data_IF_289936025858
#
_entry.id   IF_289936025858
#
_cell.length_a   1.000
_cell.length_b   1.000
_cell.length_c   1.000
_cell.angle_alpha   90.00
_cell.angle_beta   90.00
_cell.angle_gamma   90.00
#
_symmetry.space_group_name_H-M   'P 1'
#
loop_
_entity.id
_entity.type
_entity.pdbx_description
1 polymer ?
#
# COMPACT_ATOMS: atom_id res chain seq x y z
N UNK A 1 -9.05 1.02 -11.65
CA UNK A 1 -8.66 -0.16 -10.58
C UNK A 1 -10.18 -0.92 -9.72
N UNK A 2 -10.15 -0.77 -8.65
CA UNK A 2 -11.16 -1.59 -7.99
C UNK A 2 -11.82 -1.08 -6.47
N UNK A 3 -12.63 -0.47 -6.21
CA UNK A 3 -13.06 0.21 -5.29
C UNK A 3 -14.54 -0.39 -4.42
N UNK A 4 -14.58 -0.41 -2.75
CA UNK A 4 -15.66 -0.50 -2.38
C UNK A 4 -16.16 0.47 -1.35
N UNK A 5 -16.91 1.56 -2.01
CA UNK A 5 -17.25 2.37 -1.38
C UNK A 5 -18.26 2.03 0.30
N UNK A 6 -18.47 3.21 0.72
CA UNK A 6 -19.92 2.96 2.00
C UNK A 6 -21.28 2.49 1.15
N UNK A 7 -21.51 3.25 0.17
CA UNK A 7 -22.53 2.60 -0.71
C UNK A 7 -22.23 1.29 -1.70
N UNK A 8 -21.39 0.95 -2.44
CA UNK A 8 -21.41 -0.51 -2.59
C UNK A 8 -19.74 -0.23 -3.69
N UNK A 9 -19.68 -1.58 -4.39
CA UNK A 9 -19.03 -1.49 -5.30
C UNK A 9 -18.90 -0.66 -6.09
N UNK A 10 -17.56 0.04 -6.80
CA UNK A 10 -17.52 0.90 -7.84
C UNK A 10 -16.34 0.43 -9.24
N UNK A 11 -16.23 0.74 -10.29
CA UNK A 11 -15.39 0.93 -11.49
C UNK A 11 -14.86 -1.03 -11.17
N UNK A 12 -14.10 -0.92 -11.37
CA UNK A 12 -13.71 -2.55 -11.78
C UNK A 12 -14.24 -3.85 -10.74
N UNK A 13 -14.32 -3.18 -9.19
CA UNK A 13 -15.14 -3.85 -8.30
C UNK A 13 -16.72 -4.03 -8.77
N UNK A 14 -17.32 -3.00 -9.42
CA UNK A 14 -18.50 -3.32 -9.84
C UNK A 14 -18.68 -4.08 -11.34
N UNK A 15 -17.71 -4.16 -11.62
CA UNK A 15 -17.71 -5.21 -12.95
C UNK A 15 -17.18 -6.54 -12.69
N UNK A 16 -16.65 -6.78 -11.39
CA UNK A 16 -16.46 -7.95 -11.42
C UNK A 16 -17.81 -8.35 -10.55
N UNK A 17 -18.45 -7.56 -9.44
CA UNK A 17 -19.61 -8.16 -9.05
C UNK A 17 -20.81 -8.44 -9.84
N UNK A 18 -20.60 -7.80 -11.18
CA UNK A 18 -21.55 -8.45 -12.43
C UNK A 18 -20.62 -9.68 -12.52
N UNK A 19 -19.87 -10.08 -13.01
CA UNK A 19 -19.62 -11.36 -13.66
C UNK A 19 -20.26 -12.77 -12.98
N UNK A 20 -20.23 -13.31 -13.66
CA UNK A 20 -20.67 -14.97 -13.33
C UNK A 20 -19.71 -15.44 -12.32
N UNK A 21 -20.44 -16.25 -11.06
CA UNK A 21 -19.52 -17.22 -10.32
C UNK A 21 -18.32 -18.27 -11.17
N UNK A 22 -18.82 -18.71 -12.63
CA UNK A 22 -18.00 -19.21 -13.55
C UNK A 22 -16.75 -18.55 -13.78
N UNK A 23 -17.21 -17.29 -14.68
CA UNK A 23 -15.83 -16.04 -14.81
C UNK A 23 -15.11 -15.59 -13.86
N UNK A 24 -15.60 -15.40 -12.45
CA UNK A 24 -14.68 -15.17 -11.13
C UNK A 24 -13.69 -16.41 -10.99
N UNK A 25 -14.56 -17.38 -10.48
CA UNK A 25 -13.78 -18.11 -10.08
C UNK A 25 -12.36 -18.74 -11.72
N UNK A 26 -12.55 -18.74 -12.60
CA UNK A 26 -11.96 -18.92 -13.93
C UNK A 26 -10.62 -17.41 -13.28
N UNK A 27 -11.00 -16.36 -13.59
CA UNK A 27 -10.20 -15.77 -13.23
C UNK A 27 -9.20 -15.36 -11.53
N UNK A 28 -9.82 -15.86 -10.44
CA UNK A 28 -8.97 -16.06 -9.40
C UNK A 28 -8.34 -17.58 -9.56
N UNK A 29 -8.78 -18.31 -10.46
CA UNK A 29 -7.60 -19.11 -10.58
C UNK A 29 -6.48 -19.42 -11.12
N UNK A 30 -6.72 -18.25 -12.35
CA UNK A 30 -5.68 -17.80 -13.73
C UNK A 30 -4.52 -17.17 -12.45
N UNK A 31 -4.91 -16.35 -11.91
CA UNK A 31 -4.09 -15.07 -10.86
C UNK A 31 -3.65 -16.62 -10.04
N UNK A 32 -4.24 -17.23 -9.12
CA UNK A 32 -3.41 -18.12 -8.35
C UNK A 32 -2.42 -18.78 -9.05
N UNK A 33 -2.74 -19.46 -10.31
CA UNK A 33 -2.12 -19.90 -10.88
C UNK A 33 -0.61 -19.06 -10.91
N UNK A 34 -0.67 -18.16 -11.34
CA UNK A 34 0.49 -17.07 -11.70
C UNK A 34 0.90 -16.41 -10.61
N UNK A 35 0.81 -17.11 -9.54
CA UNK A 35 0.98 -16.51 -7.76
C UNK A 35 0.74 -14.99 -7.57
N UNK A 36 -0.09 -14.60 -8.13
CA UNK A 36 -0.84 -13.12 -7.78
C UNK A 36 -2.01 -13.21 -7.38
N UNK A 37 -2.42 -12.30 -6.11
CA UNK A 37 -3.43 -12.01 -5.45
C UNK A 37 -4.47 -11.11 -6.06
N UNK A 38 -5.53 -11.09 -5.86
CA UNK A 38 -6.83 -10.26 -6.37
C UNK A 38 -7.02 -9.30 -4.63
N UNK A 39 -6.79 -8.12 -4.73
CA UNK A 39 -7.58 -7.34 -3.68
C UNK A 39 -8.06 -6.38 -4.20
N UNK A 40 -9.14 -5.59 -3.85
CA UNK A 40 -10.04 -4.83 -3.86
C UNK A 40 -9.36 -3.72 -3.09
N UNK A 41 -9.88 -2.70 -3.28
CA UNK A 41 -9.55 -1.53 -2.58
C UNK A 41 -10.22 -1.09 -1.41
N UNK A 42 -10.32 -0.81 -0.14
CA UNK A 42 -12.05 -0.41 0.29
C UNK A 42 -11.98 1.59 0.36
N UNK A 43 -12.91 2.41 -0.14
CA UNK A 43 -12.32 3.45 0.14
C UNK A 43 -12.23 4.49 -1.28
N UNK A 44 -10.90 5.06 -1.33
CA UNK A 44 -10.45 5.69 -2.28
C UNK A 44 -10.62 7.49 -1.64
N UNK A 45 -9.51 7.90 -2.38
CA UNK A 45 -9.72 9.67 -2.35
C UNK A 45 -11.19 10.33 -2.27
N UNK A 46 -11.67 10.20 -2.92
CA UNK A 46 -13.56 10.31 -2.70
C UNK A 46 -14.53 10.02 -1.44
N UNK A 47 -14.01 9.23 -0.79
CA UNK A 47 -14.83 8.56 0.60
C UNK A 47 -14.41 9.29 1.51
N UNK A 48 -15.06 9.66 3.05
CA UNK A 48 -14.78 9.90 4.27
C UNK A 48 -15.53 9.65 5.34
N UNK A 49 -14.97 8.16 5.27
CA UNK A 49 -15.89 7.64 6.04
C UNK A 49 -15.95 8.14 7.71
N UNK A 50 -15.01 8.57 8.10
CA UNK A 50 -14.49 8.97 9.25
C UNK A 50 -15.57 10.22 9.82
N UNK A 51 -15.27 11.37 8.74
CA UNK A 51 -15.92 13.00 8.64
C UNK A 51 -17.36 12.63 8.46
N UNK A 52 -18.34 11.52 7.16
CA UNK A 52 -19.42 10.84 7.18
C UNK A 52 -20.25 10.88 8.39
N UNK A 53 -19.28 9.97 9.84
CA UNK A 53 -19.88 9.30 10.72
C UNK A 53 -20.41 8.04 10.58
N UNK A 54 -19.73 7.32 9.28
CA UNK A 54 -20.21 5.64 9.26
C UNK A 54 -19.32 4.86 10.41
N UNK A 55 -20.35 4.27 10.86
CA UNK A 55 -20.01 3.07 11.98
C UNK A 55 -19.04 2.29 11.22
N UNK A 56 -17.63 2.03 11.91
CA UNK A 56 -16.46 1.60 11.32
C UNK A 56 -16.90 -0.29 11.75
N UNK A 57 -17.88 -0.78 12.56
CA UNK A 57 -17.95 -2.25 12.81
C UNK A 57 -18.95 -2.24 11.75
N UNK A 58 -20.25 -1.68 11.35
CA UNK A 58 -20.70 -2.12 10.52
C UNK A 58 -20.60 -1.69 9.48
N UNK A 59 -19.79 -1.19 8.70
CA UNK A 59 -18.58 -1.17 7.70
C UNK A 59 -18.11 -2.15 7.04
N UNK A 60 -16.93 -2.35 8.39
CA UNK A 60 -16.19 -3.61 8.17
C UNK A 60 -16.84 -4.80 8.28
N UNK A 61 -17.78 -5.09 8.62
CA UNK A 61 -18.66 -6.44 8.25
C UNK A 61 -19.35 -6.43 7.25
N UNK A 62 -19.81 -5.40 6.76
CA UNK A 62 -20.62 -5.12 5.16
C UNK A 62 -18.97 -5.40 4.12
N UNK A 63 -18.19 -4.77 4.24
CA UNK A 63 -17.26 -4.92 3.37
C UNK A 63 -16.62 -5.97 3.74
N UNK A 64 -16.22 -6.70 4.66
CA UNK A 64 -16.01 -8.20 5.44
C UNK A 64 -16.73 -9.47 4.25
N UNK A 65 -18.33 -9.01 4.17
CA UNK A 65 -19.05 -10.00 3.73
C UNK A 65 -18.88 -9.74 2.03
N UNK A 66 -18.32 -8.64 0.95
CA UNK A 66 -18.06 -8.88 -0.07
C UNK A 66 -16.89 -9.22 0.09
N UNK A 67 -15.97 -8.94 1.03
CA UNK A 67 -14.83 -9.27 1.23
C UNK A 67 -13.85 -10.95 0.99
N UNK A 68 -13.31 -11.82 1.33
CA UNK A 68 -12.87 -12.70 1.71
C UNK A 68 -11.48 -12.85 0.45
N UNK A 69 -11.18 -11.46 0.38
CA UNK A 69 -10.01 -11.23 -0.06
C UNK A 69 -8.75 -9.52 -0.29
N UNK A 70 -9.43 -8.49 0.84
CA UNK A 70 -9.01 -7.22 0.18
C UNK A 70 -8.16 -6.23 0.95
N UNK A 71 -7.99 -5.09 0.26
CA UNK A 71 -6.85 -3.82 1.07
C UNK A 71 -8.06 -2.68 1.54
N UNK A 72 -7.24 -1.97 1.99
CA UNK A 72 -7.91 -0.49 2.39
C UNK A 72 -7.18 0.57 2.52
N UNK A 73 -7.93 1.05 1.73
CA UNK A 73 -7.50 2.65 0.78
C UNK A 73 -8.04 3.88 1.61
N UNK A 74 -7.47 3.93 3.00
CA UNK A 74 -8.05 5.52 3.68
C UNK A 74 -7.78 6.60 3.72
N UNK A 75 -8.28 7.73 2.95
CA UNK A 75 -8.34 8.57 2.81
C UNK A 75 -8.62 9.85 3.52
N UNK A 76 -9.23 10.05 4.36
CA UNK A 76 -9.82 11.17 5.07
C UNK A 76 -9.39 12.05 5.89
N UNK A 77 -8.78 12.76 4.62
CA UNK A 77 -7.55 13.53 5.10
C UNK A 77 -8.58 14.90 6.22
N UNK A 78 -9.85 15.28 6.16
CA UNK A 78 -10.03 16.22 7.10
C UNK A 78 -10.34 15.38 8.48
N UNK A 79 -10.53 14.03 8.55
CA UNK A 79 -10.87 13.39 9.89
C UNK A 79 -9.17 13.53 10.29
N UNK A 80 -8.57 12.97 9.40
CA UNK A 80 -6.90 13.05 10.00
C UNK A 80 -6.26 14.25 10.53
N UNK A 81 -6.80 15.53 10.11
CA UNK A 81 -5.84 16.50 9.76
C UNK A 81 -6.58 17.34 11.36
N UNK A 82 -7.87 16.86 11.66
CA UNK A 82 -8.31 17.57 12.59
C UNK A 82 -7.48 16.97 14.31
N UNK A 83 -6.86 16.21 13.87
CA UNK A 83 -5.85 15.80 14.79
C UNK A 83 -6.35 15.50 16.58
N UNK A 84 -7.44 14.83 16.54
CA UNK A 84 -8.16 14.94 17.69
C UNK A 84 -8.00 13.01 18.06
N UNK A 85 -7.74 12.27 17.33
CA UNK A 85 -7.60 10.67 17.92
C UNK A 85 -8.87 9.89 16.92
N UNK A 86 -9.95 10.75 16.35
CA UNK A 86 -10.92 10.20 15.73
C UNK A 86 -10.85 9.35 14.19
N UNK A 87 -9.63 9.57 13.83
CA UNK A 87 -9.65 8.88 12.71
C UNK A 87 -8.71 7.50 13.06
N UNK A 88 -7.77 7.84 13.88
CA UNK A 88 -7.05 6.66 14.36
C UNK A 88 -7.69 5.62 15.27
N UNK A 89 -8.80 6.07 15.64
CA UNK A 89 -9.61 5.26 16.68
C UNK A 89 -10.67 4.42 15.52
N UNK A 90 -11.11 5.07 14.56
CA UNK A 90 -11.80 4.91 13.53
C UNK A 90 -11.31 3.26 12.61
N UNK A 91 -9.94 4.17 12.53
CA UNK A 91 -9.40 2.95 11.42
C UNK A 91 -8.90 1.62 12.65
N UNK A 92 -8.93 1.93 13.86
CA UNK A 92 -8.58 0.85 14.81
C UNK A 92 -9.41 -0.29 14.79
N UNK A 93 -10.67 0.05 14.63
CA UNK A 93 -12.12 -0.55 15.15
C UNK A 93 -12.35 -1.12 13.60
N UNK A 94 -12.00 -0.35 12.88
CA UNK A 94 -12.29 -0.70 11.35
C UNK A 94 -11.11 -1.99 11.03
N UNK A 95 -10.29 -1.92 11.70
CA UNK A 95 -9.27 -2.81 11.33
C UNK A 95 -9.85 -4.43 12.55
N UNK A 96 -9.72 -4.20 13.62
CA UNK A 96 -10.46 -4.79 14.42
C UNK A 96 -11.68 -5.86 14.13
N UNK A 97 -12.93 -4.79 13.44
CA UNK A 97 -13.83 -6.20 12.78
C UNK A 97 -13.42 -6.35 11.30
N UNK A 98 -12.39 -6.16 10.89
CA UNK A 98 -12.30 -7.01 9.66
C UNK A 98 -11.64 -7.70 9.73
N UNK A 99 -10.59 -7.79 10.68
CA UNK A 99 -9.85 -9.47 11.42
C UNK A 99 -10.55 -10.03 12.11
N UNK A 100 -11.93 -9.79 12.57
CA UNK A 100 -12.67 -10.91 13.67
C UNK A 100 -13.43 -11.67 12.17
N UNK A 101 -13.61 -11.43 10.93
CA UNK A 101 -14.24 -11.71 9.42
C UNK A 101 -12.85 -12.67 8.98
N UNK A 102 -11.83 -12.02 8.67
CA UNK A 102 -10.95 -11.77 7.55
C UNK A 102 -9.46 -12.64 8.72
N UNK A 103 -9.23 -13.85 8.88
CA UNK A 103 -8.25 -14.12 10.30
C UNK A 103 -7.11 -13.97 9.30
N UNK A 104 -5.37 -13.32 9.99
CA UNK A 104 -4.59 -13.38 10.05
C UNK A 104 -4.05 -14.57 9.01
N UNK A 105 -3.21 -14.79 7.95
CA UNK A 105 -2.55 -15.65 7.34
C UNK A 105 -4.01 -16.78 6.46
N UNK A 106 -4.81 -15.81 6.58
CA UNK A 106 -5.63 -16.85 5.39
C UNK A 106 -6.42 -15.53 4.63
N UNK A 107 -6.02 -14.73 4.83
CA UNK A 107 -6.28 -13.40 4.54
C UNK A 107 -5.26 -12.25 4.46
N UNK A 108 -5.53 -11.30 3.34
CA UNK A 108 -4.51 -10.33 3.26
C UNK A 108 -5.69 -9.17 3.65
N UNK A 109 -4.73 -8.17 3.95
CA UNK A 109 -5.16 -7.03 5.04
C UNK A 109 -3.93 -5.89 4.72
N UNK A 110 -4.39 -5.39 3.65
CA UNK A 110 -3.00 -4.21 3.56
C UNK A 110 -3.92 -2.54 3.74
N UNK A 111 -2.79 -1.72 3.86
CA UNK A 111 -3.22 -0.55 4.56
C UNK A 111 -2.30 0.18 3.23
N UNK A 112 -2.93 1.31 2.70
CA UNK A 112 -2.29 2.75 1.73
C UNK A 112 -2.33 4.15 2.55
N UNK A 113 -1.36 4.17 3.73
CA UNK A 113 -1.61 5.26 3.59
C UNK A 113 -0.49 6.61 3.31
N UNK A 114 -0.69 7.67 3.24
CA UNK A 114 -0.06 8.90 2.33
C UNK A 114 1.07 8.83 3.58
N UNK A 115 2.12 8.69 3.04
CA UNK A 115 4.40 8.63 3.65
C UNK A 115 3.83 9.68 4.52
N UNK A 116 3.53 11.04 4.72
CA UNK A 116 3.50 11.88 6.00
C UNK A 116 2.77 11.48 6.91
N UNK A 117 1.76 10.61 6.97
CA UNK A 117 0.70 9.99 7.91
C UNK A 117 1.31 9.04 8.76
N UNK A 118 2.66 8.52 8.39
CA UNK A 118 3.52 7.59 8.63
C UNK A 118 4.90 8.30 9.42
N UNK A 119 5.16 9.63 9.50
CA UNK A 119 6.29 10.10 10.21
C UNK A 119 5.13 11.14 11.57
N UNK A 120 6.16 11.50 12.19
CA UNK A 120 5.35 12.25 13.53
C UNK A 120 5.36 13.95 12.84
N UNK A 121 4.24 14.50 12.66
CA UNK A 121 4.06 16.00 12.88
C UNK A 121 3.00 16.45 13.56
N UNK A 122 3.46 17.89 14.10
CA UNK A 122 2.19 18.57 14.32
C UNK A 122 0.94 19.14 14.30
N UNK A 123 0.45 18.39 12.93
CA UNK A 123 -0.59 18.20 12.45
C UNK A 123 -1.58 17.74 12.57
N UNK A 124 -0.85 16.35 12.83
CA UNK A 124 -2.06 15.13 13.47
C UNK A 124 -1.46 15.04 14.68
N UNK A 125 -2.20 15.95 15.76
CA UNK A 125 -1.26 15.51 17.44
C UNK A 125 -1.97 14.00 17.96
N UNK A 126 -3.26 13.29 17.49
CA UNK A 126 -3.49 12.15 16.85
C UNK A 126 -2.24 10.98 17.09
N UNK A 127 -1.32 11.33 16.15
CA UNK A 127 -0.17 10.70 15.51
C UNK A 127 -0.31 9.85 14.42
N UNK A 128 -1.54 9.77 13.74
CA UNK A 128 -2.18 9.24 12.50
C UNK A 128 -1.92 7.73 12.55
N UNK A 129 -0.98 7.37 11.13
CA UNK A 129 -0.45 6.08 10.84
C UNK A 129 0.65 5.43 11.80
N UNK A 130 1.19 6.26 12.79
CA UNK A 130 1.90 5.98 14.13
C UNK A 130 1.07 5.38 15.55
N UNK A 131 0.33 5.82 15.60
CA UNK A 131 -1.06 5.23 16.44
C UNK A 131 -1.50 4.37 15.96
N UNK A 132 -1.84 4.09 14.71
CA UNK A 132 -2.68 3.21 14.06
C UNK A 132 -1.65 1.61 14.46
N UNK A 133 -0.57 2.19 13.71
CA UNK A 133 0.41 0.68 14.02
C UNK A 133 1.11 0.37 14.88
N UNK A 134 1.14 1.33 16.20
CA UNK A 134 1.45 1.04 17.78
C UNK A 134 -0.01 -0.09 17.91
N UNK A 135 -1.17 0.13 17.91
CA UNK A 135 -2.09 -0.14 17.99
C UNK A 135 -2.61 -1.77 17.46
N UNK A 136 -2.76 -2.09 16.23
CA UNK A 136 -3.55 -2.31 15.18
C UNK A 136 -2.30 -3.13 13.98
N UNK A 137 -0.97 -2.41 13.92
CA UNK A 137 -0.17 -3.07 12.99
C UNK A 137 0.48 -4.23 13.28
N UNK A 138 0.33 -5.23 13.84
CA UNK A 138 0.45 -6.49 14.11
C UNK A 138 -0.48 -7.03 13.02
N UNK A 139 -1.59 -7.05 13.25
CA UNK A 139 -3.24 -6.93 12.22
C UNK A 139 -2.77 -6.54 10.89
N UNK A 140 -2.09 -5.92 10.62
CA UNK A 140 -1.84 -5.53 8.62
C UNK A 140 -0.67 -5.73 8.50
N UNK A 141 -0.70 -6.72 7.11
CA UNK A 141 -0.04 -7.50 6.57
C UNK A 141 1.59 -6.31 6.00
N UNK A 142 0.71 -5.94 4.98
CA UNK A 142 1.92 -4.53 5.11
C UNK A 142 1.03 -3.04 4.06
N UNK A 143 1.72 -2.06 4.46
CA UNK A 143 1.22 -0.34 4.08
C UNK A 143 2.01 -0.65 2.55
N UNK A 144 0.76 -0.34 1.68
CA UNK A 144 1.04 0.37 0.00
C UNK A 144 1.17 1.95 0.28
N UNK A 145 2.23 2.03 0.76
CA UNK A 145 2.32 3.47 1.41
C UNK A 145 2.64 4.41 -0.09
N UNK A 146 1.96 5.71 0.11
CA UNK A 146 1.68 6.52 -1.48
C UNK A 146 3.10 7.44 -0.93
N UNK A 147 4.07 7.31 -1.95
CA UNK A 147 5.43 8.54 -1.90
C UNK A 147 5.27 9.23 -2.81
N UNK A 148 3.89 9.62 -3.03
CA UNK A 148 3.27 11.10 -4.42
C UNK A 148 2.34 11.79 -3.46
N UNK A 149 1.80 12.40 -4.72
CA UNK A 149 0.69 13.86 -3.75
C UNK A 149 0.74 14.97 -2.98
N UNK A 150 2.14 14.31 -2.86
CA UNK A 150 2.79 15.30 -1.20
C UNK A 150 3.48 16.42 -1.19
N UNK A 151 3.84 16.93 -2.68
CA UNK A 151 5.04 18.11 -2.98
C UNK A 151 5.46 17.46 -3.59
N UNK A 152 5.84 18.92 -4.88
CA UNK A 152 6.59 18.65 -5.89
C UNK A 152 7.86 18.29 -6.19
N UNK A 153 8.49 17.97 -4.79
CA UNK A 153 10.29 17.84 -4.79
C UNK A 153 10.28 16.53 -3.82
N UNK A 154 8.83 16.36 -3.30
CA UNK A 154 9.09 14.84 -2.27
C UNK A 154 9.12 13.46 -2.80
N UNK A 155 9.89 12.75 -2.34
CA UNK A 155 10.43 11.21 -2.23
C UNK A 155 10.57 11.28 -4.23
N UNK A 156 11.01 12.21 -4.78
CA UNK A 156 11.04 12.56 -6.24
C UNK A 156 13.00 11.71 -6.49
N UNK A 157 13.47 11.37 -5.25
CA UNK A 157 15.27 11.12 -5.26
C UNK A 157 15.23 10.12 -4.71
N UNK A 158 16.38 8.60 -4.71
CA UNK A 158 16.11 8.11 -3.93
C UNK A 158 16.76 8.31 -2.47
N UNK A 159 17.39 9.63 -2.27
CA UNK A 159 17.32 10.01 -0.97
C UNK A 159 16.17 10.26 0.13
N UNK A 160 15.47 11.23 -1.08
CA UNK A 160 14.70 11.87 -0.29
C UNK A 160 13.35 10.66 -0.10
N UNK A 161 13.12 9.56 -0.85
CA UNK A 161 12.17 8.61 -1.02
C UNK A 161 12.57 7.30 0.24
N UNK A 162 13.95 7.23 -0.15
CA UNK A 162 14.95 6.62 1.10
C UNK A 162 15.16 6.59 2.64
N UNK A 163 15.67 7.74 2.53
CA UNK A 163 16.42 8.31 3.58
C UNK A 163 16.64 9.18 4.30
N UNK A 164 15.74 10.16 4.05
CA UNK A 164 15.83 11.71 4.40
C UNK A 164 14.32 12.25 3.65
N UNK A 165 13.55 12.33 4.31
CA UNK A 165 12.34 13.13 3.63
C UNK A 165 12.95 14.81 4.16
N UNK A 166 11.69 15.49 3.44
CA UNK A 166 12.27 17.23 3.56
C UNK A 166 10.98 17.75 5.29
N UNK A 167 11.78 18.88 5.53
CA UNK A 167 10.94 19.38 6.75
C UNK A 167 9.42 19.76 6.78
N UNK A 168 8.67 19.78 5.11
CA UNK A 168 7.41 19.88 4.71
C UNK A 168 6.46 18.48 5.15
N UNK A 169 7.39 17.01 4.97
CA UNK A 169 6.80 15.77 5.26
C UNK A 169 8.10 15.44 6.41
N UNK A 170 8.10 15.65 7.58
CA UNK A 170 9.47 15.29 8.45
C UNK A 170 8.92 13.50 8.83
N UNK A 171 10.48 12.92 8.38
CA UNK A 171 10.63 11.32 9.06
C UNK A 171 9.71 10.53 8.23
N UNK A 172 9.79 11.04 7.34
CA UNK A 172 8.40 10.09 6.62
C UNK A 172 9.12 9.05 5.20
N UNK A 173 10.35 9.63 5.14
CA UNK A 173 11.09 8.40 3.61
C UNK A 173 11.27 6.81 4.51
N UNK A 174 11.27 6.04 4.13
CA UNK A 174 11.29 4.52 3.96
C UNK A 174 12.24 4.43 5.27
N UNK A 175 13.36 4.41 5.72
CA UNK A 175 14.06 4.20 6.50
C UNK A 175 13.59 5.06 8.03
N UNK A 176 12.90 6.32 7.41
CA UNK A 176 12.85 6.96 8.88
C UNK A 176 11.33 6.72 9.01
N UNK A 177 10.29 6.02 7.94
CA UNK A 177 9.33 5.20 8.84
C UNK A 177 9.70 4.17 9.63
N UNK A 178 10.91 3.34 9.31
CA UNK A 178 10.90 2.02 10.56
C UNK A 178 11.88 2.69 11.49
N UNK A 179 12.29 3.73 11.76
CA UNK A 179 12.86 4.46 12.74
C UNK A 179 11.51 4.96 13.55
N UNK A 180 10.16 5.35 13.34
CA UNK A 180 9.32 5.31 13.82
C UNK A 180 7.93 4.23 14.63
N UNK A 181 8.42 3.03 14.48
CA UNK A 181 8.32 2.11 14.63
C UNK A 181 7.49 0.98 13.41
N UNK A 182 7.65 1.06 12.49
CA UNK A 182 6.56 0.14 11.66
C UNK A 182 7.82 -0.61 11.25
N UNK A 183 7.32 -1.97 10.77
CA UNK A 183 8.42 -2.82 10.28
C UNK A 183 9.20 -2.66 8.72
N UNK A 184 10.51 -2.48 8.73
CA UNK A 184 10.94 -2.28 7.11
C UNK A 184 10.11 -2.93 5.85
N UNK A 185 9.92 -4.20 6.42
CA UNK A 185 9.40 -5.26 5.28
C UNK A 185 8.02 -5.19 4.98
N UNK A 186 6.99 -4.60 6.05
CA UNK A 186 6.01 -4.12 5.73
C UNK A 186 5.55 -2.58 4.89
N UNK A 187 6.64 -1.61 4.53
CA UNK A 187 7.03 -0.52 4.17
C UNK A 187 7.23 -0.56 2.75
N UNK A 188 5.80 -0.73 1.35
CA UNK A 188 5.73 -1.09 0.16
C UNK A 188 5.67 0.57 -0.57
N UNK A 189 6.75 0.53 -1.14
CA UNK A 189 6.57 1.94 -1.95
C UNK A 189 6.10 1.72 -3.07
N UNK A 190 4.92 2.97 -2.67
CA UNK A 190 3.56 3.29 -3.74
C UNK A 190 4.65 4.40 -4.74
N UNK A 191 4.51 4.09 -6.15
CA UNK A 191 4.35 5.32 -7.16
C UNK A 191 3.35 5.66 -8.38
N UNK A 192 3.39 6.74 -8.93
CA UNK A 192 2.59 6.73 -9.90
C UNK A 192 3.13 6.26 -11.19
N UNK A 193 2.54 5.13 -11.95
CA UNK A 193 2.66 4.39 -13.26
C UNK A 193 3.51 5.70 -14.48
N UNK A 194 2.13 6.69 -14.48
CA UNK A 194 2.52 7.71 -15.33
C UNK A 194 2.55 8.73 -14.55
N UNK A 195 3.20 10.21 -15.47
CA UNK A 195 2.84 11.68 -14.84
C UNK A 195 1.35 12.05 -14.74
N UNK A 196 0.50 11.35 -15.27
CA UNK A 196 -1.01 12.14 -14.97
C UNK A 196 -2.08 11.42 -14.26
N UNK A 197 -1.32 10.32 -13.46
CA UNK A 197 -2.01 9.18 -12.74
C UNK A 197 -1.86 9.62 -11.29
N UNK A 198 -0.74 11.13 -10.94
CA UNK A 198 -0.78 11.69 -9.74
C UNK A 198 -0.12 13.36 -9.94
N UNK A 199 -0.62 14.28 -8.90
CA UNK A 199 -0.13 15.68 -9.30
C UNK A 199 1.12 16.02 -9.12
N UNK A 200 1.90 14.70 -8.42
CA UNK A 200 3.43 15.18 -8.10
C UNK A 200 4.01 13.82 -7.69
N UNK A 201 5.26 13.88 -7.51
CA UNK A 201 6.01 12.47 -6.79
C UNK A 201 6.28 11.21 -8.36
N UNK A 202 6.00 11.59 -9.41
CA UNK A 202 5.93 10.29 -10.05
C UNK A 202 7.71 10.39 -10.46
N UNK A 203 8.10 9.13 -10.50
CA UNK A 203 9.82 8.84 -11.14
C UNK A 203 10.04 8.19 -12.29
N UNK A 204 10.80 8.26 -13.36
CA UNK A 204 11.23 7.54 -14.10
C UNK A 204 11.53 5.91 -13.64
N UNK A 205 11.11 4.87 -14.21
CA UNK A 205 11.30 3.49 -14.00
C UNK A 205 12.37 3.05 -13.61
N UNK A 206 13.59 3.81 -14.44
CA UNK A 206 14.93 3.77 -14.30
C UNK A 206 15.48 4.41 -13.19
N UNK A 207 15.06 5.47 -12.60
CA UNK A 207 15.63 5.75 -11.03
C UNK A 207 15.23 5.31 -10.18
N UNK A 208 13.70 4.88 -10.30
CA UNK A 208 12.76 3.89 -9.28
C UNK A 208 13.85 2.67 -8.94
N UNK A 209 14.17 1.85 -10.23
CA UNK A 209 14.62 0.54 -9.74
C UNK A 209 15.87 0.63 -9.29
N UNK A 210 16.87 2.00 -9.53
CA UNK A 210 18.04 2.44 -8.71
C UNK A 210 17.53 2.24 -7.36
N UNK A 211 16.70 2.95 -6.87
CA UNK A 211 16.20 3.04 -5.62
C UNK A 211 15.88 1.75 -5.03
N UNK A 212 15.37 0.96 -5.51
CA UNK A 212 14.64 -0.55 -4.99
C UNK A 212 15.94 -1.25 -4.79
N UNK A 213 16.59 -0.76 -5.87
CA UNK A 213 18.01 -1.76 -5.52
C UNK A 213 19.02 -1.16 -3.98
N UNK A 214 18.97 0.00 -3.98
CA UNK A 214 19.79 0.60 -3.18
C UNK A 214 19.04 0.19 -1.32
N UNK A 215 17.38 0.20 -1.71
CA UNK A 215 16.57 -0.19 -0.47
C UNK A 215 17.18 -1.42 -0.13
N UNK A 216 17.09 -2.81 -1.07
CA UNK A 216 17.02 -4.06 -0.78
C UNK A 216 18.95 -4.02 -0.19
N UNK A 217 19.70 -3.34 -1.00
CA UNK A 217 21.34 -3.71 -0.13
C UNK A 217 21.36 -3.42 0.88
N UNK A 218 20.27 -2.29 1.72
CA UNK A 218 20.06 -1.87 3.03
C UNK A 218 18.98 -3.35 4.06
N UNK A 219 18.76 -4.00 3.37
CA UNK A 219 17.62 -4.88 4.50
C UNK A 219 16.28 -5.31 4.17
N UNK A 220 16.05 -3.88 3.06
CA UNK A 220 14.67 -3.77 2.80
C UNK A 220 13.83 -4.81 2.23
N UNK A 221 12.88 -5.75 2.00
CA UNK A 221 12.30 -6.66 1.39
C UNK A 221 10.52 -6.28 1.03
N UNK A 222 10.14 -5.06 1.12
CA UNK A 222 8.64 -4.90 0.69
C UNK A 222 8.25 -5.05 -0.39
N UNK A 223 9.02 -4.91 -1.39
CA UNK A 223 7.97 -4.53 -2.69
C UNK A 223 7.81 -2.67 -3.41
N UNK A 224 7.57 -3.01 -4.14
CA UNK A 224 7.06 -1.55 -5.20
C UNK A 224 5.64 -1.97 -5.37
N UNK A 225 4.23 -0.72 -4.72
CA UNK A 225 2.97 -0.32 -5.53
C UNK A 225 2.66 0.52 -6.36
N UNK A 226 2.18 0.27 -7.58
CA UNK A 226 1.65 1.69 -8.45
C UNK A 226 0.89 2.16 -8.60
N UNK A 227 0.01 3.42 -8.89
CA UNK A 227 -0.72 4.51 -9.29
C UNK A 227 -0.68 4.22 -10.63
N UNK A 228 -1.59 3.96 -11.79
CA UNK A 228 -2.30 3.07 -11.59
C UNK A 228 -1.76 2.13 -12.84
N UNK A 229 -3.10 0.89 -12.74
CA UNK A 229 -2.55 0.06 -13.98
C UNK A 229 -3.93 0.98 -15.35
N UNK A 230 -3.85 1.36 -16.23
CA UNK A 230 -2.94 0.19 -17.06
C UNK A 230 -1.29 0.69 -17.41
N UNK A 231 -1.38 2.24 -17.18
CA UNK A 231 -0.08 3.08 -17.10
C UNK A 231 1.02 2.05 -16.60
N UNK A 232 1.20 1.38 -15.50
CA UNK A 232 1.80 0.64 -15.01
C UNK A 232 1.58 -0.93 -15.07
N UNK A 233 2.01 -0.94 -16.16
CA UNK A 233 1.84 -2.35 -16.85
C UNK A 233 3.03 -3.29 -16.25
N UNK A 234 2.81 -4.71 -17.21
CA UNK A 234 3.86 -5.72 -16.88
C UNK A 234 5.09 -5.12 -17.33
N UNK A 235 5.18 -3.92 -18.08
CA UNK A 235 6.87 -3.60 -19.02
C UNK A 235 6.69 -2.26 -17.61
N UNK A 236 6.32 -1.64 -17.17
CA UNK A 236 6.94 -0.88 -15.88
C UNK A 236 7.32 -2.05 -14.53
N UNK A 237 6.22 -2.51 -14.38
CA UNK A 237 6.69 -3.68 -13.65
C UNK A 237 8.04 -4.27 -13.13
N UNK A 238 8.14 -4.74 -14.77
CA UNK A 238 9.72 -5.29 -15.18
C UNK A 238 10.46 -4.56 -15.08
N UNK A 239 10.09 -3.22 -15.18
CA UNK A 239 11.53 -2.12 -15.27
C UNK A 239 11.85 -2.02 -13.67
N UNK A 240 10.81 -1.45 -12.85
CA UNK A 240 10.80 -1.41 -11.85
C UNK A 240 11.65 -1.81 -10.41
N UNK A 241 10.89 -3.42 -10.82
CA UNK A 241 11.94 -4.53 -10.37
C UNK A 241 13.10 -4.77 -10.32
N UNK A 242 13.73 -4.58 -11.56
CA UNK A 242 15.14 -4.33 -12.34
C UNK A 242 15.85 -6.08 -11.57
N UNK A 243 17.17 -5.50 -11.78
CA UNK A 243 17.73 -6.99 -10.94
C UNK A 243 17.17 -6.81 -9.34
N UNK A 244 17.00 -5.96 -8.64
CA UNK A 244 16.39 -6.21 -7.21
C UNK A 244 16.03 -7.28 -6.80
N UNK A 245 14.69 -8.04 -7.62
CA UNK A 245 14.11 -8.74 -7.69
C UNK A 245 13.96 -9.64 -9.09
N UNK A 246 14.82 -10.52 -9.53
CA UNK A 246 14.55 -11.45 -10.57
C UNK A 246 13.28 -12.29 -10.89
N UNK A 247 12.56 -12.65 -11.81
CA UNK A 247 11.84 -13.60 -12.36
C UNK A 247 12.28 -14.52 -12.36
N UNK A 248 12.05 -15.76 -11.48
CA UNK A 248 13.10 -16.65 -11.27
C UNK A 248 13.13 -17.70 -12.06
N UNK A 249 14.63 -17.64 -12.34
CA UNK A 249 15.37 -18.65 -13.59
C UNK A 249 17.14 -18.33 -13.56
N UNK A 250 17.70 -18.69 -12.22
CA UNK A 250 18.91 -18.83 -12.03
C UNK A 250 19.61 -18.70 -10.41
N UNK A 251 18.90 -19.82 -9.35
CA UNK A 251 20.48 -20.15 -8.95
C UNK A 251 21.79 -20.43 -9.89
N UNK A 252 22.38 -19.69 -9.79
CA UNK A 252 24.12 -19.69 -10.33
C UNK A 252 24.55 -20.59 -9.15
N UNK A 253 24.63 -21.81 -9.27
CA UNK A 253 25.59 -22.71 -8.85
C UNK A 253 26.83 -22.54 -9.28
N UNK A 254 27.94 -21.47 -8.42
CA UNK A 254 29.50 -21.75 -8.76
C UNK A 254 29.82 -22.98 -8.04
N UNK A 255 30.40 -23.76 -9.12
CA UNK A 255 31.16 -24.64 -9.32
C UNK A 255 32.62 -24.27 -9.04
N UNK A 256 32.77 -24.44 -8.46
CA UNK A 256 34.80 -23.92 -7.93
C UNK A 256 35.29 -25.15 -9.35
N UNK A 257 36.20 -24.59 -9.80
CA UNK A 257 36.75 -25.84 -10.49
C UNK A 257 37.98 -25.71 -9.81
N UNK A 258 38.56 -26.28 -8.89
CA UNK A 258 39.99 -26.57 -8.43
C UNK A 258 40.64 -27.50 -9.64
N UNK A 259 41.55 -27.01 -9.81
CA UNK A 259 42.44 -27.81 -11.13
C UNK A 259 43.54 -28.71 -10.23
N UNK A 260 44.11 -29.54 -10.22
CA UNK A 260 45.23 -29.91 -9.92
C UNK A 260 46.42 -30.24 -10.68
#
# INVERSE_FOLDING_TARGET
>A
MSFLLSTGATDMAMAWQQMSASQRSTIKQQYQAAGIKLLVSAFGSTEQPTTSGADATQLASTMAAWVKEYDVDYEDETAMDKGDGSAETWLVDFTNGLRSALPQGQYILTHAPQAPWMGPSASWAGGAYITVNKQVGSKIDWYNTQFYNQGTSEYTTCDGLLTASTSSNPKSSVFEIEANGFDLNKIVIGKPGAQADATNGQMDTGTLAGCVSQAKAKGWNAGVMSWEYPDANSAWITAVRGSAYPIGGSSSSSSSSSSS
#
